data_IF_994572593028
#
_entry.id   IF_994572593028
#
_cell.length_a   1.000
_cell.length_b   1.000
_cell.length_c   1.000
_cell.angle_alpha   90.00
_cell.angle_beta   90.00
_cell.angle_gamma   90.00
#
_symmetry.space_group_name_H-M   'P 1'
#
loop_
_entity.id
_entity.type
_entity.pdbx_description
1 polymer ?
#
# COMPACT_ATOMS: atom_id res chain seq x y z
N UNK A 1 6.88 1.27 -11.32
CA UNK A 1 6.75 2.26 -9.83
C UNK A 1 5.00 1.50 -9.23
N UNK A 2 5.06 1.88 -7.62
CA UNK A 2 3.49 1.28 -7.10
C UNK A 2 2.71 2.00 -7.85
N UNK A 3 2.40 3.04 -8.22
CA UNK A 3 1.32 3.32 -9.24
C UNK A 3 1.01 2.66 -10.05
N UNK A 4 1.95 2.05 -10.78
CA UNK A 4 1.79 0.69 -11.95
C UNK A 4 1.51 -0.64 -11.75
N UNK A 5 1.77 -1.10 -10.68
CA UNK A 5 1.89 -2.21 -10.11
C UNK A 5 0.23 -2.56 -9.65
N UNK A 6 -0.12 -1.43 -8.83
CA UNK A 6 -1.84 -1.55 -8.56
C UNK A 6 -2.99 -1.26 -10.02
N UNK A 7 -2.24 -0.08 -10.59
CA UNK A 7 -3.24 -0.29 -11.52
C UNK A 7 -3.03 -1.63 -13.01
N UNK A 8 -1.51 -2.22 -12.78
CA UNK A 8 -1.95 -3.53 -13.67
C UNK A 8 -2.83 -4.40 -12.51
N UNK A 9 -2.74 -4.64 -11.66
CA UNK A 9 -2.96 -5.87 -11.15
C UNK A 9 -4.66 -5.82 -11.48
N UNK A 10 -5.34 -4.66 -10.88
CA UNK A 10 -6.41 -4.36 -10.78
C UNK A 10 -6.91 -4.52 -12.63
N UNK A 11 -6.21 -4.14 -13.93
CA UNK A 11 -6.43 -4.83 -14.55
C UNK A 11 -7.05 -6.46 -15.10
N UNK A 12 -5.39 -7.47 -14.72
CA UNK A 12 -5.15 -8.56 -14.44
C UNK A 12 -6.56 -8.94 -13.83
N UNK A 13 -6.58 -8.61 -12.96
CA UNK A 13 -7.81 -9.47 -11.53
C UNK A 13 -8.70 -8.76 -11.39
N UNK A 14 -9.59 -8.34 -11.93
CA UNK A 14 -10.60 -7.39 -11.97
C UNK A 14 -11.87 -7.40 -10.99
N UNK A 15 -12.03 -8.69 -10.63
CA UNK A 15 -12.94 -9.27 -9.75
C UNK A 15 -12.50 -9.17 -8.28
N UNK A 16 -10.91 -8.57 -8.43
CA UNK A 16 -10.24 -8.54 -6.38
C UNK A 16 -11.05 -7.06 -6.50
N UNK A 17 -11.67 -6.09 -7.01
CA UNK A 17 -11.83 -4.70 -6.87
C UNK A 17 -13.66 -5.00 -6.34
N UNK A 18 -13.98 -4.61 -5.48
CA UNK A 18 -15.43 -4.67 -4.50
C UNK A 18 -15.83 -2.74 -4.25
N UNK A 19 -16.52 -2.63 -5.23
CA UNK A 19 -17.11 -1.46 -4.75
C UNK A 19 -17.24 -0.79 -2.96
N UNK A 20 -16.82 0.29 -2.89
CA UNK A 20 -17.34 0.38 -1.82
C UNK A 20 -18.82 2.02 -1.33
N UNK A 21 -19.45 1.17 -0.51
CA UNK A 21 -20.75 2.02 -0.28
C UNK A 21 -20.20 2.91 1.10
N UNK A 22 -19.89 4.35 0.35
CA UNK A 22 -20.04 5.30 1.40
C UNK A 22 -20.90 6.10 1.67
N UNK A 23 -22.11 5.58 3.17
CA UNK A 23 -22.80 6.72 3.68
C UNK A 23 -23.15 8.08 3.95
N UNK A 24 -21.45 8.49 4.51
CA UNK A 24 -21.19 9.68 4.94
C UNK A 24 -21.67 10.59 3.14
N UNK A 25 -21.73 10.11 2.11
CA UNK A 25 -22.07 11.14 1.23
C UNK A 25 -22.97 12.00 1.66
N UNK A 26 -23.95 11.39 3.01
CA UNK A 26 -25.08 12.78 3.43
C UNK A 26 -24.86 13.35 4.18
N UNK A 27 -23.37 13.24 4.64
CA UNK A 27 -22.71 14.11 5.63
C UNK A 27 -22.59 13.08 7.03
N UNK A 28 -21.56 13.23 7.63
CA UNK A 28 -20.91 12.50 8.89
C UNK A 28 -22.02 12.05 10.01
N UNK A 29 -22.53 13.50 10.73
CA UNK A 29 -24.16 13.81 11.17
C UNK A 29 -25.11 12.60 10.82
N UNK A 30 -25.23 12.40 9.61
CA UNK A 30 -26.33 11.26 9.18
C UNK A 30 -26.37 9.96 9.48
N UNK A 31 -24.90 9.26 9.75
CA UNK A 31 -24.52 8.12 9.21
C UNK A 31 -24.82 7.56 10.83
N UNK A 32 -26.25 6.30 11.05
CA UNK A 32 -26.15 5.75 12.27
C UNK A 32 -25.10 4.56 12.13
N UNK A 33 -24.11 4.82 13.12
CA UNK A 33 -22.99 3.41 12.70
C UNK A 33 -23.06 2.21 13.69
N UNK A 34 -24.11 2.44 14.35
CA UNK A 34 -24.69 1.48 15.35
C UNK A 34 -25.23 0.43 14.09
N UNK A 35 -25.91 0.41 12.99
CA UNK A 35 -26.58 -0.11 11.93
C UNK A 35 -25.25 -1.07 11.36
N UNK A 36 -26.20 -2.20 10.48
CA UNK A 36 -25.24 -2.75 9.71
C UNK A 36 -24.83 -2.19 8.81
N UNK A 37 -22.97 -2.72 8.36
CA UNK A 37 -22.17 -2.05 7.49
C UNK A 37 -22.95 -2.19 6.43
N UNK A 38 -23.68 -1.29 5.58
CA UNK A 38 -23.78 -1.05 4.14
C UNK A 38 -23.08 -2.02 2.76
N UNK A 39 -22.17 -2.05 3.45
CA UNK A 39 -21.01 -3.05 2.25
C UNK A 39 -21.58 -4.41 2.45
N UNK A 40 -22.07 -4.81 3.08
CA UNK A 40 -22.82 -6.15 3.31
C UNK A 40 -21.75 -7.44 3.94
N UNK A 41 -21.04 -7.19 4.78
CA UNK A 41 -20.05 -7.69 5.75
C UNK A 41 -19.93 -6.55 6.75
N UNK A 42 -19.75 -7.78 8.16
CA UNK A 42 -19.16 -6.46 9.45
C UNK A 42 -17.63 -6.66 8.86
N UNK A 43 -17.17 -5.65 9.84
CA UNK A 43 -15.56 -5.65 10.09
C UNK A 43 -15.17 -5.69 11.40
N UNK A 44 -14.33 -6.36 11.84
CA UNK A 44 -13.56 -6.16 13.47
C UNK A 44 -12.44 -5.39 13.24
N UNK A 45 -11.23 -5.35 12.73
CA UNK A 45 -10.80 -4.69 12.67
C UNK A 45 -10.07 -3.82 11.78
N UNK A 46 -10.10 -2.53 11.91
CA UNK A 46 -9.63 -1.22 11.19
C UNK A 46 -8.03 -0.65 10.97
N UNK A 47 -6.87 -0.96 11.00
CA UNK A 47 -5.61 -0.72 10.29
C UNK A 47 -5.43 0.64 9.31
N UNK A 48 -4.84 1.68 9.78
CA UNK A 48 -4.68 2.78 9.16
C UNK A 48 -3.19 3.60 9.12
N UNK A 49 -2.60 3.18 7.76
CA UNK A 49 -1.75 3.97 7.67
C UNK A 49 -1.67 5.38 7.68
N UNK A 50 -0.98 5.57 8.45
CA UNK A 50 -1.73 7.52 8.85
C UNK A 50 -0.76 8.35 7.93
N UNK A 51 0.07 7.54 7.20
CA UNK A 51 1.45 8.85 6.85
C UNK A 51 0.66 8.86 5.34
N UNK A 52 0.01 8.04 4.38
CA UNK A 52 -1.25 8.40 3.31
C UNK A 52 -2.61 9.18 3.97
N UNK A 53 -3.08 9.30 5.00
CA UNK A 53 -3.94 10.43 5.58
C UNK A 53 -3.47 11.55 5.81
N UNK A 54 -2.21 11.38 5.97
CA UNK A 54 -1.33 12.75 6.51
C UNK A 54 -0.89 13.51 5.00
N UNK A 55 -0.32 13.17 4.20
CA UNK A 55 -0.28 13.61 2.84
C UNK A 55 -1.26 13.92 2.30
N UNK A 56 -2.24 13.35 2.43
CA UNK A 56 -3.54 13.57 1.34
C UNK A 56 -4.18 14.80 2.46
N UNK A 57 -4.41 15.12 3.25
CA UNK A 57 -4.71 16.05 4.31
C UNK A 57 -4.13 17.41 3.90
N UNK A 58 -2.88 17.50 4.00
CA UNK A 58 -1.33 18.65 3.53
C UNK A 58 -1.37 18.68 1.86
N UNK A 59 -2.32 18.15 0.91
CA UNK A 59 -2.48 18.66 -0.47
C UNK A 59 -3.37 19.76 -0.56
N UNK A 60 -2.76 20.40 -1.01
CA UNK A 60 -4.16 21.83 -1.52
C UNK A 60 -4.74 21.55 -2.83
N UNK A 61 -6.32 21.87 -2.03
CA UNK A 61 -6.79 21.81 -3.80
C UNK A 61 -6.20 23.15 -4.31
N UNK A 62 -6.81 23.17 -6.05
CA UNK A 62 -6.71 23.73 -7.07
C UNK A 62 -7.11 25.49 -6.39
N UNK A 63 -7.43 25.53 -5.36
CA UNK A 63 -7.73 26.48 -4.90
C UNK A 63 -6.56 27.56 -3.48
N UNK A 64 -5.74 28.17 -4.10
CA UNK A 64 -4.99 29.44 -3.32
C UNK A 64 -4.67 29.29 -1.88
N UNK A 65 -5.19 28.51 -1.31
CA UNK A 65 -5.51 29.34 0.29
C UNK A 65 -4.59 28.21 0.75
N UNK A 66 -3.41 28.80 1.25
CA UNK A 66 -2.51 27.94 2.54
C UNK A 66 -3.04 27.64 3.54
N UNK A 67 -2.74 26.16 3.83
CA UNK A 67 -3.42 25.47 4.91
C UNK A 67 -2.67 25.25 6.10
N UNK A 68 -3.12 26.29 6.92
CA UNK A 68 -1.74 26.17 8.63
C UNK A 68 -1.73 24.22 8.81
N UNK A 69 -0.81 24.32 9.47
CA UNK A 69 -0.91 22.90 10.31
C UNK A 69 -2.15 22.32 10.95
N UNK A 70 -2.97 23.36 11.78
CA UNK A 70 -4.15 23.18 12.72
C UNK A 70 -5.41 22.71 11.52
N UNK A 71 -5.30 23.52 10.43
CA UNK A 71 -6.26 23.13 9.33
C UNK A 71 -6.20 21.76 8.97
N UNK A 72 -4.64 21.29 8.45
CA UNK A 72 -4.22 19.49 8.23
C UNK A 72 -4.78 18.63 9.86
N UNK A 73 -4.58 19.41 10.47
CA UNK A 73 -5.13 18.86 11.79
C UNK A 73 -6.23 17.97 11.58
N UNK A 74 -7.28 19.67 11.70
CA UNK A 74 -8.55 18.54 11.71
C UNK A 74 -8.49 17.89 10.50
N UNK A 75 -8.34 18.42 8.95
CA UNK A 75 -8.54 17.80 7.74
C UNK A 75 -8.10 16.01 7.83
N UNK A 76 -7.25 15.78 9.00
CA UNK A 76 -7.11 14.53 9.01
C UNK A 76 -7.87 13.69 10.63
N UNK A 77 -8.65 14.47 11.49
CA UNK A 77 -9.72 13.91 12.48
C UNK A 77 -10.82 13.66 11.07
N UNK A 78 -11.48 14.87 10.04
CA UNK A 78 -12.36 14.14 9.49
C UNK A 78 -12.31 13.59 8.50
N UNK A 79 -10.94 12.92 8.11
CA UNK A 79 -10.53 11.92 7.21
C UNK A 79 -10.18 10.64 8.09
N UNK A 80 -9.92 10.41 9.18
CA UNK A 80 -10.05 9.30 10.51
C UNK A 80 -11.65 8.68 10.46
N UNK A 81 -12.49 10.01 10.47
CA UNK A 81 -14.14 10.04 11.24
C UNK A 81 -14.59 9.32 10.12
N UNK A 82 -14.26 9.39 8.50
CA UNK A 82 -14.94 9.17 7.57
C UNK A 82 -14.46 7.73 7.16
N UNK A 83 -13.44 7.03 7.67
CA UNK A 83 -13.27 6.11 7.18
C UNK A 83 -13.13 4.79 8.40
N UNK A 84 -13.96 5.70 9.60
CA UNK A 84 -14.14 4.99 10.47
C UNK A 84 -15.73 4.71 10.36
N UNK A 85 -16.02 5.40 9.62
CA UNK A 85 -18.06 5.77 9.34
C UNK A 85 -17.82 4.62 8.05
N UNK A 86 -17.46 4.48 7.05
CA UNK A 86 -17.36 3.42 6.07
C UNK A 86 -17.18 2.18 6.58
N UNK A 87 -16.11 1.40 7.35
CA UNK A 87 -15.46 0.80 8.00
C UNK A 87 -16.48 -0.01 9.68
N UNK A 88 -16.66 0.63 10.10
CA UNK A 88 -17.57 0.77 11.18
C UNK A 88 -17.12 -0.75 12.02
N UNK A 89 -15.43 -0.71 12.47
CA UNK A 89 -15.17 -1.43 13.33
C UNK A 89 -15.41 -2.21 14.34
N UNK A 90 -15.63 -3.51 14.59
CA UNK A 90 -16.32 -3.97 16.29
C UNK A 90 -15.45 -4.27 17.49
N UNK A 91 -13.98 -4.50 16.74
CA UNK A 91 -12.91 -4.75 17.66
C UNK A 91 -11.64 -3.98 17.85
N UNK A 92 -11.63 -3.46 16.84
CA UNK A 92 -10.28 -3.14 17.02
C UNK A 92 -9.59 -1.65 15.72
N UNK A 93 -9.79 -0.37 15.99
CA UNK A 93 -8.62 0.04 15.38
C UNK A 93 -7.44 0.64 15.84
N UNK A 94 -6.39 0.23 14.83
CA UNK A 94 -5.28 1.06 14.73
C UNK A 94 -4.69 1.82 13.69
N UNK A 95 -3.86 2.72 14.96
CA UNK A 95 -3.61 4.02 13.59
C UNK A 95 -2.35 3.89 13.71
N UNK A 96 -1.47 3.55 12.65
CA UNK A 96 0.28 3.67 12.51
C UNK A 96 0.75 4.79 11.83
N UNK A 97 1.75 5.73 12.65
CA UNK A 97 2.22 6.61 11.67
C UNK A 97 3.63 6.01 11.71
N UNK A 98 4.14 6.57 10.22
CA UNK A 98 5.40 6.30 9.87
C UNK A 98 6.49 6.94 11.58
N UNK A 99 7.51 5.95 12.07
CA UNK A 99 8.53 6.50 12.68
C UNK A 99 10.01 5.91 11.87
N UNK A 100 11.41 6.45 13.05
CA UNK A 100 12.18 6.22 12.45
C UNK A 100 12.67 4.60 11.73
N UNK A 101 12.49 5.63 9.84
CA UNK A 101 12.40 3.77 9.03
C UNK A 101 13.97 3.58 9.23
N UNK A 102 14.00 1.68 8.55
CA UNK A 102 15.56 1.58 8.13
C UNK A 102 16.46 2.76 7.18
N UNK A 103 17.90 2.12 7.49
CA UNK A 103 18.61 3.50 6.46
C UNK A 103 18.54 3.35 4.99
N UNK A 104 17.96 2.03 4.61
CA UNK A 104 17.41 1.60 2.94
C UNK A 104 16.39 3.09 2.73
N UNK A 105 15.37 2.89 3.62
CA UNK A 105 14.22 3.77 2.98
C UNK A 105 14.94 5.58 3.57
N UNK A 106 15.31 5.17 4.70
CA UNK A 106 15.78 7.45 4.99
C UNK A 106 16.54 7.38 3.61
N UNK A 107 17.36 6.88 2.49
CA UNK A 107 17.72 6.88 1.31
C UNK A 107 16.39 7.70 0.44
N UNK A 108 15.65 6.91 0.05
CA UNK A 108 14.46 7.11 -0.81
C UNK A 108 13.52 8.22 0.16
N UNK A 109 13.96 8.76 1.10
CA UNK A 109 12.71 10.19 1.97
C UNK A 109 13.44 10.80 1.52
N UNK A 110 15.01 11.32 2.03
CA UNK A 110 16.01 11.90 1.97
C UNK A 110 15.76 12.33 0.07
N UNK A 111 15.51 11.85 -0.72
CA UNK A 111 14.98 11.96 -2.05
C UNK A 111 14.21 12.87 -2.38
N UNK A 112 13.11 12.37 -1.96
CA UNK A 112 11.60 12.46 -1.91
C UNK A 112 11.88 14.06 -1.30
N UNK A 113 11.98 14.27 -0.12
CA UNK A 113 12.30 15.94 0.28
C UNK A 113 13.00 16.60 -0.47
N UNK A 114 14.38 16.29 -0.75
CA UNK A 114 15.56 17.46 -1.69
C UNK A 114 14.55 17.62 -2.89
N UNK A 115 14.04 16.92 -4.05
CA UNK A 115 12.56 16.94 -5.09
C UNK A 115 12.07 18.10 -4.36
N UNK A 116 11.04 17.69 -3.27
CA UNK A 116 10.08 18.51 -3.20
C UNK A 116 10.55 20.05 -2.67
N UNK A 117 11.94 20.22 -1.76
CA UNK A 117 12.72 21.51 -1.36
C UNK A 117 12.71 21.70 -3.28
N UNK A 118 13.55 21.65 -4.11
CA UNK A 118 13.51 21.77 -5.33
C UNK A 118 12.59 22.85 -6.26
N UNK A 119 11.55 22.32 -5.84
CA UNK A 119 9.91 22.06 -6.73
C UNK A 119 9.35 23.51 -6.14
N UNK A 120 9.17 23.32 -5.17
CA UNK A 120 8.52 24.39 -3.51
C UNK A 120 9.45 26.07 -3.48
N UNK A 121 11.06 25.96 -4.23
CA UNK A 121 11.54 27.66 -4.37
C UNK A 121 10.83 28.40 -4.64
N UNK A 122 9.73 28.35 -5.65
CA UNK A 122 9.25 29.55 -6.07
C UNK A 122 7.61 29.90 -4.81
N UNK A 123 6.86 29.27 -4.39
CA UNK A 123 6.11 29.31 -3.43
C UNK A 123 6.25 29.22 -1.65
N UNK A 124 6.40 30.24 -1.59
CA UNK A 124 6.71 30.41 0.19
C UNK A 124 5.93 29.84 1.08
N UNK A 125 4.72 29.91 0.97
CA UNK A 125 3.07 30.12 1.15
C UNK A 125 2.69 29.17 1.84
N UNK A 126 2.88 27.54 0.86
CA UNK A 126 2.28 26.34 1.25
C UNK A 126 3.35 25.62 2.25
N UNK A 127 2.68 24.38 3.09
CA UNK A 127 2.72 23.55 4.20
C UNK A 127 4.09 23.02 3.08
N UNK A 128 5.24 22.67 4.23
CA UNK A 128 6.44 21.90 3.70
C UNK A 128 6.20 20.49 4.52
N UNK A 129 6.12 19.66 3.54
CA UNK A 129 5.64 17.95 2.99
C UNK A 129 6.99 18.00 3.66
N UNK A 130 8.27 17.94 4.02
CA UNK A 130 9.24 17.88 4.56
C UNK A 130 8.84 17.38 6.11
N UNK A 131 8.31 18.34 6.48
CA UNK A 131 7.67 18.26 8.13
C UNK A 131 6.86 16.98 8.63
N UNK A 132 6.61 16.38 7.31
CA UNK A 132 5.97 15.01 7.73
C UNK A 132 6.82 13.52 8.08
N UNK A 133 7.90 13.98 9.11
CA UNK A 133 8.85 13.10 9.46
C UNK A 133 9.00 12.88 11.02
N UNK A 134 9.53 12.05 11.36
CA UNK A 134 9.67 11.76 12.85
C UNK A 134 10.76 12.27 13.22
N UNK A 135 10.26 12.73 14.33
CA UNK A 135 11.43 14.06 15.76
C UNK A 135 10.78 15.47 15.04
N UNK A 136 10.07 15.67 13.80
CA UNK A 136 9.57 17.45 13.70
C UNK A 136 8.82 17.71 15.08
N UNK A 137 8.69 19.11 15.28
CA UNK A 137 7.36 19.52 15.78
C UNK A 137 5.91 19.41 15.18
N UNK A 138 5.99 19.47 14.25
CA UNK A 138 4.58 19.13 13.80
C UNK A 138 4.07 17.93 13.69
N UNK A 139 5.51 16.39 13.73
CA UNK A 139 5.15 15.42 14.09
C UNK A 139 4.81 15.12 15.74
N UNK A 140 5.32 15.95 16.31
CA UNK A 140 5.08 15.59 18.12
C UNK A 140 3.58 16.51 18.43
N UNK A 141 3.66 17.36 17.80
CA UNK A 141 2.03 18.63 17.62
C UNK A 141 1.09 17.21 17.41
N UNK A 142 0.88 16.93 16.38
CA UNK A 142 0.21 15.61 15.79
C UNK A 142 -0.25 14.36 16.47
N UNK A 143 0.62 14.20 17.01
CA UNK A 143 1.11 13.18 17.83
C UNK A 143 0.04 13.27 19.04
N UNK A 144 0.51 14.31 19.81
CA UNK A 144 -0.58 15.17 21.09
C UNK A 144 -2.22 14.92 20.83
N UNK A 145 -2.76 15.81 19.49
CA UNK A 145 -3.85 16.03 18.79
C UNK A 145 -4.18 14.76 18.86
N UNK A 146 -3.57 13.52 18.05
CA UNK A 146 -4.39 11.89 18.24
C UNK A 146 -4.67 11.73 19.31
N UNK A 147 -3.89 11.69 20.38
CA UNK A 147 -4.67 10.92 21.84
C UNK A 147 -5.59 12.24 22.33
N UNK A 148 -5.61 13.49 22.07
CA UNK A 148 -6.86 14.22 22.40
C UNK A 148 -7.86 13.48 21.77
N UNK A 149 -8.27 14.17 20.59
CA UNK A 149 -9.02 13.11 19.36
C UNK A 149 -9.51 11.61 19.85
N UNK A 150 -8.73 10.50 20.34
CA UNK A 150 -9.20 9.25 20.37
C UNK A 150 -9.45 9.77 21.80
N UNK A 151 -8.98 10.15 23.17
CA UNK A 151 -9.38 10.37 23.64
C UNK A 151 -11.11 11.41 24.07
N UNK A 152 -11.13 12.22 23.32
CA UNK A 152 -12.90 12.83 22.67
C UNK A 152 -13.47 11.46 22.50
N UNK A 153 -12.92 11.39 21.48
CA UNK A 153 -14.23 10.51 20.46
C UNK A 153 -14.56 9.27 21.28
N UNK A 154 -13.42 8.38 22.28
CA UNK A 154 -14.37 7.85 23.05
C UNK A 154 -15.40 7.98 24.24
N UNK A 155 -15.03 9.59 24.67
CA UNK A 155 -16.21 9.63 25.35
C UNK A 155 -17.71 10.24 25.07
N UNK A 156 -17.39 10.80 23.71
CA UNK A 156 -18.57 11.06 23.01
C UNK A 156 -19.09 9.92 22.23
N UNK A 157 -18.65 9.05 21.75
CA UNK A 157 -18.95 8.45 20.56
C UNK A 157 -19.19 6.85 20.81
N UNK A 158 -20.04 6.17 20.76
CA UNK A 158 -20.48 4.82 21.30
C UNK A 158 -19.45 3.81 20.81
N UNK A 159 -19.66 3.88 19.32
CA UNK A 159 -18.76 2.96 18.69
C UNK A 159 -17.71 2.86 19.07
N UNK A 160 -16.66 3.69 19.65
CA UNK A 160 -15.72 4.02 19.88
C UNK A 160 -15.29 3.65 21.22
N UNK A 161 -16.25 3.47 22.12
CA UNK A 161 -16.41 2.72 23.54
C UNK A 161 -16.37 1.46 23.66
N UNK A 162 -16.80 0.70 22.41
CA UNK A 162 -16.80 -0.52 22.71
C UNK A 162 -15.91 -1.25 21.94
N UNK A 163 -14.45 -0.69 21.24
CA UNK A 163 -13.32 -1.10 20.47
C UNK A 163 -12.51 -0.49 21.12
N UNK A 164 -11.19 -1.79 20.86
CA UNK A 164 -9.76 -0.96 21.52
C UNK A 164 -9.38 -0.17 20.49
N UNK A 165 -9.08 0.59 20.98
CA UNK A 165 -7.88 1.90 20.03
C UNK A 165 -6.51 2.06 20.26
N UNK A 166 -5.98 1.43 19.69
CA UNK A 166 -4.32 1.72 19.41
C UNK A 166 -3.94 2.65 18.83
N UNK A 167 -3.06 3.80 19.31
CA UNK A 167 -2.39 4.86 18.30
C UNK A 167 -0.51 4.46 18.71
N UNK A 168 -0.10 4.37 17.63
CA UNK A 168 1.30 3.71 17.32
C UNK A 168 2.16 5.18 16.65
N UNK A 169 2.09 5.80 17.63
CA UNK A 169 2.95 7.56 17.21
C UNK A 169 4.46 7.31 15.96
N UNK A 170 4.51 8.45 16.16
CA UNK A 170 6.41 8.39 15.06
C UNK A 170 7.11 8.29 16.03
N UNK A 171 6.84 8.15 17.67
CA UNK A 171 7.79 8.15 18.57
C UNK A 171 8.32 6.20 18.65
N UNK A 172 7.32 5.48 18.45
CA UNK A 172 7.54 4.30 17.87
C UNK A 172 8.27 4.07 16.62
N UNK A 173 10.12 3.37 16.60
CA UNK A 173 10.63 3.15 14.75
C UNK A 173 9.83 2.35 14.31
N UNK A 174 9.90 2.28 12.99
CA UNK A 174 9.25 1.26 12.04
C UNK A 174 8.64 2.44 10.90
N UNK A 175 8.61 1.58 10.06
CA UNK A 175 7.48 2.55 9.02
C UNK A 175 5.63 1.69 9.32
N UNK A 176 4.74 2.89 8.70
CA UNK A 176 3.68 2.63 9.57
C UNK A 176 2.79 1.35 9.22
N UNK A 177 3.12 0.53 7.52
CA UNK A 177 2.80 -0.30 7.09
C UNK A 177 3.52 -1.34 7.62
N UNK A 178 4.62 -1.57 7.82
CA UNK A 178 4.83 -2.65 8.73
C UNK A 178 4.51 -2.47 9.89
N UNK A 179 4.65 -1.74 10.81
CA UNK A 179 3.97 -1.78 11.99
C UNK A 179 3.31 -2.38 12.02
N UNK A 180 1.85 -2.22 11.13
CA UNK A 180 0.51 -2.32 11.05
C UNK A 180 0.57 -4.23 10.75
N UNK A 181 1.63 -4.68 9.74
CA UNK A 181 1.66 -5.99 9.82
C UNK A 181 2.17 -6.88 10.21
N UNK A 182 3.25 -6.11 11.13
CA UNK A 182 4.12 -7.01 12.57
C UNK A 182 2.56 -7.42 13.72
N UNK A 183 2.17 -6.26 13.87
CA UNK A 183 1.01 -6.38 14.93
C UNK A 183 -0.02 -7.48 14.42
N UNK A 184 -0.52 -7.51 12.76
CA UNK A 184 -1.39 -8.44 12.30
C UNK A 184 -0.48 -10.13 12.50
N UNK A 185 0.90 -10.07 12.31
CA UNK A 185 1.63 -11.48 12.58
C UNK A 185 1.58 -12.08 13.81
N UNK A 186 1.47 -11.16 15.08
CA UNK A 186 1.59 -11.06 16.22
C UNK A 186 0.35 -11.43 17.00
N UNK A 187 -1.02 -11.67 16.11
CA UNK A 187 -2.30 -11.72 16.68
C UNK A 187 -2.43 -13.01 16.67
N UNK A 188 -3.35 -13.95 17.74
CA UNK A 188 -3.63 -15.26 17.75
C UNK A 188 -4.97 -15.37 16.89
N UNK A 189 -6.25 -14.37 16.88
CA UNK A 189 -7.37 -14.20 16.46
C UNK A 189 -7.45 -14.72 14.47
N UNK A 190 -7.54 -15.67 14.15
CA UNK A 190 -7.25 -15.30 12.63
C UNK A 190 -8.50 -15.69 12.05
N UNK A 191 -9.81 -15.25 12.89
CA UNK A 191 -10.92 -15.35 11.86
C UNK A 191 -11.53 -14.45 11.93
N UNK A 192 -10.81 -13.30 11.98
CA UNK A 192 -10.98 -11.58 11.99
C UNK A 192 -11.53 -11.15 10.57
N UNK A 193 -12.26 -10.51 9.95
CA UNK A 193 -12.43 -9.38 8.92
C UNK A 193 -11.80 -7.69 9.49
N UNK A 194 -10.49 -7.74 8.80
CA UNK A 194 -9.60 -6.89 8.37
C UNK A 194 -9.38 -5.97 7.52
N UNK A 195 -9.56 -5.15 7.44
CA UNK A 195 -9.42 -3.68 6.59
C UNK A 195 -8.07 -2.69 6.76
N UNK A 196 -7.31 -2.59 6.06
CA UNK A 196 -6.11 -2.15 5.95
C UNK A 196 -6.69 -0.91 5.09
N UNK A 197 -6.04 0.70 5.18
CA UNK A 197 -6.12 1.70 4.67
C UNK A 197 -5.17 2.19 4.02
N UNK A 198 -5.09 2.28 2.70
CA UNK A 198 -4.00 3.02 2.32
C UNK A 198 -3.80 2.85 1.16
N UNK A 199 -3.17 3.30 0.38
CA UNK A 199 -3.14 3.99 -1.46
C UNK A 199 -1.63 2.96 -1.99
N UNK A 200 -0.55 2.60 -0.63
CA UNK A 200 0.58 1.94 -1.34
C UNK A 200 0.42 0.67 -1.76
N UNK A 201 1.03 0.28 -2.59
CA UNK A 201 1.04 -0.97 -3.49
C UNK A 201 1.59 -2.16 -2.28
N UNK A 202 2.28 -1.85 -1.76
CA UNK A 202 3.19 -2.23 -0.39
C UNK A 202 2.22 -3.00 0.34
N UNK A 203 1.13 -2.64 0.58
CA UNK A 203 0.00 -3.02 1.74
C UNK A 203 -0.79 -4.43 1.24
N UNK A 204 -0.63 -3.98 -0.38
CA UNK A 204 -1.09 -5.65 -1.46
C UNK A 204 -0.37 -6.63 -0.65
N UNK A 205 0.96 -6.61 -1.18
CA UNK A 205 2.15 -7.53 -1.40
C UNK A 205 2.67 -8.07 0.05
N UNK A 206 2.29 -7.16 1.30
CA UNK A 206 2.95 -7.47 2.41
C UNK A 206 1.59 -8.09 3.68
N UNK A 207 0.11 -7.60 2.42
CA UNK A 207 -1.11 -8.52 2.71
C UNK A 207 -1.12 -9.81 2.33
N UNK A 208 -0.46 -10.41 1.38
CA UNK A 208 -0.25 -11.09 0.72
C UNK A 208 0.64 -12.25 1.52
N UNK A 209 1.47 -12.03 2.22
CA UNK A 209 2.45 -12.57 2.89
C UNK A 209 2.25 -13.30 4.44
N UNK A 210 1.18 -12.60 4.83
CA UNK A 210 1.01 -13.07 6.27
C UNK A 210 0.38 -14.68 6.39
N UNK A 211 0.21 -15.31 5.42
CA UNK A 211 -0.78 -16.70 4.96
C UNK A 211 -1.74 -17.18 6.22
N UNK A 212 -1.46 -16.52 7.18
CA UNK A 212 -2.54 -17.12 8.94
C UNK A 212 -3.81 -16.31 8.72
N UNK A 213 -4.06 -15.40 7.92
CA UNK A 213 -5.59 -14.38 7.81
C UNK A 213 -5.73 -14.51 6.50
N UNK A 214 -6.52 -15.12 6.11
CA UNK A 214 -7.23 -14.58 4.62
C UNK A 214 -8.14 -13.44 4.14
N UNK A 215 -9.19 -13.29 5.36
CA UNK A 215 -9.88 -12.18 5.47
C UNK A 215 -9.67 -10.99 5.21
N UNK A 216 -8.97 -10.33 4.98
CA UNK A 216 -8.55 -9.30 4.72
C UNK A 216 -8.24 -8.26 3.50
N UNK A 217 -8.90 -6.69 3.69
CA UNK A 217 -9.36 -6.29 2.32
C UNK A 217 -8.60 -4.78 2.29
N UNK A 218 -7.91 -4.47 1.80
CA UNK A 218 -7.64 -3.18 1.41
C UNK A 218 -8.23 -2.31 0.68
N UNK A 219 -8.72 -1.34 1.64
CA UNK A 219 -9.49 0.26 1.67
C UNK A 219 -8.81 1.26 0.40
N UNK A 220 -8.69 1.39 -0.47
CA UNK A 220 -8.36 2.53 -1.56
C UNK A 220 -9.04 3.84 -1.74
N UNK A 221 -8.63 4.76 -2.31
CA UNK A 221 -8.93 5.92 -3.03
C UNK A 221 -9.02 5.47 -4.46
N UNK A 222 -10.47 6.14 -5.14
CA UNK A 222 -9.93 5.77 -6.17
C UNK A 222 -9.57 7.47 -7.26
N UNK A 223 -8.20 6.95 -7.81
CA UNK A 223 -7.96 8.23 -8.32
C UNK A 223 -8.20 9.23 -9.77
N UNK A 224 -9.59 8.38 -10.03
CA UNK A 224 -10.21 8.53 -11.43
C UNK A 224 -11.65 9.41 -10.72
N UNK A 225 -11.66 9.74 -9.69
CA UNK A 225 -12.17 10.82 -9.27
C UNK A 225 -12.01 12.22 -9.69
N UNK A 226 -12.83 12.52 -10.24
CA UNK A 226 -13.06 13.94 -10.84
C UNK A 226 -12.30 14.94 -9.64
N UNK A 227 -11.39 16.29 -9.67
CA UNK A 227 -11.40 16.68 -8.42
C UNK A 227 -12.59 17.76 -8.16
N UNK A 228 -13.89 17.65 -8.89
CA UNK A 228 -14.71 18.29 -8.52
C UNK A 228 -15.86 17.02 -7.69
N UNK A 229 -16.08 16.18 -7.58
CA UNK A 229 -16.53 14.70 -6.90
C UNK A 229 -15.79 14.48 -5.85
N UNK A 230 -16.55 14.24 -4.67
CA UNK A 230 -16.14 13.82 -3.09
C UNK A 230 -15.48 11.98 -3.71
N UNK A 231 -14.88 12.31 -2.87
CA UNK A 231 -13.45 11.31 -2.73
C UNK A 231 -14.34 9.77 -2.78
N UNK A 232 -13.89 8.69 -3.85
CA UNK A 232 -14.69 7.74 -3.75
C UNK A 232 -13.88 6.43 -3.45
N UNK A 233 -14.07 5.72 -2.71
CA UNK A 233 -13.80 4.09 -2.01
C UNK A 233 -13.54 3.02 -2.96
N UNK A 234 -12.55 2.12 -2.60
CA UNK A 234 -12.73 0.83 -3.40
C UNK A 234 -12.50 -0.59 -2.31
N UNK A 235 -12.58 -1.22 -2.45
CA UNK A 235 -12.10 -2.89 -1.76
C UNK A 235 -11.14 -3.29 -2.60
N UNK A 236 -10.13 -3.76 -2.19
CA UNK A 236 -8.99 -4.90 -3.04
C UNK A 236 -9.41 -6.19 -1.71
N UNK A 237 -9.31 -7.24 -2.45
CA UNK A 237 -10.08 -8.15 -1.83
C UNK A 237 -9.23 -9.41 -2.12
N UNK A 238 -8.44 -9.25 -0.60
CA UNK A 238 -6.47 -10.07 -1.03
C UNK A 238 -7.24 -11.98 -1.10
N UNK A 239 -8.50 -12.50 -0.54
CA UNK A 239 -8.87 -13.62 -0.51
C UNK A 239 -9.35 -13.99 -2.06
N UNK A 240 -9.80 -13.35 -2.37
CA UNK A 240 -10.44 -13.16 -3.85
C UNK A 240 -8.72 -13.76 -4.62
N UNK A 241 -7.71 -12.91 -4.66
CA UNK A 241 -6.55 -12.39 -5.13
C UNK A 241 -5.20 -13.50 -4.85
N UNK A 242 -5.59 -13.91 -3.70
CA UNK A 242 -5.13 -15.50 -3.66
C UNK A 242 -5.84 -16.08 -4.06
N UNK A 243 -6.97 -17.01 -4.37
CA UNK A 243 -7.25 -17.54 -5.24
C UNK A 243 -7.33 -17.71 -6.70
N UNK A 244 -6.82 -16.23 -7.30
CA UNK A 244 -6.34 -16.36 -8.52
C UNK A 244 -5.24 -16.50 -8.62
N UNK A 245 -4.41 -16.15 -8.07
CA UNK A 245 -2.92 -16.62 -7.78
C UNK A 245 -2.42 -17.87 -7.68
N UNK A 246 -2.76 -18.70 -7.01
CA UNK A 246 -3.37 -20.48 -6.82
C UNK A 246 -3.79 -21.19 -7.86
N UNK A 247 -4.78 -20.28 -8.70
CA UNK A 247 -5.14 -20.65 -9.72
C UNK A 247 -4.19 -20.80 -11.25
N UNK A 248 -3.19 -19.77 -10.98
CA UNK A 248 -2.06 -19.30 -11.86
C UNK A 248 -0.63 -19.75 -11.41
N UNK A 249 -0.69 -19.79 -10.62
CA UNK A 249 0.75 -20.33 -10.21
C UNK A 249 0.55 -21.90 -9.98
N UNK A 250 -0.73 -22.32 -9.50
CA UNK A 250 -0.46 -24.12 -9.77
C UNK A 250 0.05 -24.92 -11.03
N UNK A 251 0.33 -25.72 -10.44
CA UNK A 251 1.49 -26.56 -11.52
C UNK A 251 1.81 -28.04 -10.81
N UNK A 252 2.03 -28.86 -11.98
CA UNK A 252 2.48 -30.27 -11.55
C UNK A 252 4.26 -30.25 -11.51
N UNK A 253 4.58 -30.23 -10.59
CA UNK A 253 6.23 -30.39 -10.35
C UNK A 253 6.48 -31.64 -10.69
N UNK A 254 7.42 -31.64 -11.77
CA UNK A 254 8.72 -33.09 -11.71
C UNK A 254 9.81 -32.99 -10.56
N UNK A 255 9.96 -34.55 -10.20
CA UNK A 255 11.20 -34.72 -9.17
C UNK A 255 12.71 -33.74 -10.19
N UNK A 256 13.12 -33.72 -9.05
CA UNK A 256 13.26 -33.88 -8.23
C UNK A 256 12.74 -32.37 -6.95
N UNK A 257 11.72 -31.33 -7.59
CA UNK A 257 11.03 -30.58 -6.92
C UNK A 257 10.07 -30.68 -6.00
N UNK A 258 9.90 -30.32 -4.80
CA UNK A 258 9.10 -30.28 -3.83
C UNK A 258 7.73 -30.47 -4.12
N UNK A 259 6.55 -30.71 -3.62
CA UNK A 259 5.16 -31.01 -3.74
C UNK A 259 4.52 -29.57 -3.89
N UNK A 260 3.60 -28.77 -4.38
CA UNK A 260 2.95 -27.50 -4.91
C UNK A 260 2.47 -27.14 -3.62
N UNK A 261 2.91 -26.24 -3.08
CA UNK A 261 2.62 -25.41 -1.83
C UNK A 261 1.89 -23.84 -2.84
N UNK A 262 1.04 -23.52 -2.18
CA UNK A 262 -0.11 -22.33 -2.62
C UNK A 262 1.08 -21.02 -2.02
N UNK A 263 1.04 -21.28 -0.61
CA UNK A 263 1.63 -19.96 0.16
C UNK A 263 2.92 -19.80 -0.35
N UNK A 264 3.69 -20.72 -0.63
CA UNK A 264 5.27 -20.54 -0.66
C UNK A 264 5.46 -20.05 -2.59
N UNK A 265 4.48 -20.36 -3.21
CA UNK A 265 4.01 -19.83 -4.56
C UNK A 265 4.01 -18.70 -4.31
N UNK A 266 3.11 -18.00 -3.77
CA UNK A 266 2.70 -16.58 -3.66
C UNK A 266 3.66 -15.80 -2.62
N UNK A 267 4.58 -16.44 -2.11
CA UNK A 267 6.10 -15.83 -1.52
C UNK A 267 6.50 -15.21 -2.81
N UNK A 268 7.05 -16.14 -3.69
CA UNK A 268 7.96 -16.16 -4.87
C UNK A 268 7.11 -15.53 -5.67
N UNK A 269 6.14 -15.41 -5.90
CA UNK A 269 5.42 -14.19 -6.58
C UNK A 269 5.53 -13.09 -6.23
N UNK A 270 5.51 -12.47 -4.81
CA UNK A 270 5.99 -11.56 -3.75
C UNK A 270 6.98 -10.73 -4.16
N UNK A 271 7.85 -11.78 -4.09
CA UNK A 271 9.63 -11.49 -4.33
C UNK A 271 10.11 -11.04 -6.20
N UNK A 272 8.91 -11.86 -6.69
CA UNK A 272 9.19 -11.58 -8.42
C UNK A 272 8.88 -10.14 -8.26
N UNK A 273 7.47 -9.37 -7.64
CA UNK A 273 7.39 -8.46 -7.67
C UNK A 273 7.91 -7.27 -7.56
N UNK A 274 8.67 -7.20 -6.37
CA UNK A 274 9.90 -6.65 -5.62
C UNK A 274 11.51 -6.40 -7.15
N UNK A 275 11.34 -7.47 -7.86
CA UNK A 275 12.09 -7.32 -9.12
C UNK A 275 11.75 -6.26 -9.92
N UNK A 276 10.63 -5.53 -9.85
CA UNK A 276 9.97 -4.48 -11.04
C UNK A 276 10.06 -2.98 -10.28
N UNK A 277 10.35 -3.01 -8.85
CA UNK A 277 11.18 -1.93 -8.05
C UNK A 277 10.65 -1.51 -7.36
N UNK A 278 11.16 -1.42 -5.67
CA UNK A 278 10.81 -1.04 -4.80
C UNK A 278 11.44 0.20 -4.08
N UNK A 279 10.70 0.52 -3.13
CA UNK A 279 11.29 2.01 -2.24
C UNK A 279 12.84 1.72 -1.93
N UNK A 280 13.07 0.31 -1.98
CA UNK A 280 14.75 -0.11 -1.53
C UNK A 280 15.41 -0.01 -3.00
N UNK A 281 15.22 -0.95 -3.67
CA UNK A 281 15.69 -0.86 -4.95
C UNK A 281 15.80 -0.80 -6.09
N UNK A 282 16.37 -0.24 -7.23
CA UNK A 282 15.65 0.17 -8.43
C UNK A 282 15.16 -0.82 -9.51
N UNK A 283 14.12 0.07 -10.04
CA UNK A 283 13.82 -1.34 -10.96
C UNK A 283 14.75 -1.63 -12.27
N UNK A 284 14.34 -2.49 -12.55
CA UNK A 284 15.28 -3.69 -13.86
C UNK A 284 14.95 -2.86 -14.53
N UNK A 285 15.37 -2.17 -15.88
CA UNK A 285 14.88 -1.30 -17.01
C UNK A 285 13.67 -2.19 -17.65
N UNK A 286 14.24 -3.54 -17.57
CA UNK A 286 12.98 -4.58 -18.54
C UNK A 286 11.68 -4.70 -17.46
N UNK A 287 11.74 -4.61 -16.74
CA UNK A 287 10.81 -5.27 -15.86
C UNK A 287 10.16 -3.80 -15.06
N UNK A 288 9.25 -3.28 -15.79
CA UNK A 288 8.16 -2.25 -15.71
C UNK A 288 7.13 -3.10 -16.09
N UNK A 289 6.04 -2.59 -14.92
CA UNK A 289 4.82 -2.85 -14.88
C UNK A 289 3.66 -2.73 -16.13
N UNK A 290 4.54 -2.83 -16.80
CA UNK A 290 3.36 -2.85 -18.39
C UNK A 290 3.45 -3.50 -18.74
N UNK A 291 2.00 -4.34 -19.55
CA UNK A 291 0.71 -5.65 -19.24
C UNK A 291 1.68 -6.73 -19.24
N UNK A 292 2.68 -7.18 -19.95
CA UNK A 292 2.83 -8.46 -19.89
C UNK A 292 4.57 -8.86 -19.47
N UNK A 293 5.39 -7.90 -18.74
CA UNK A 293 6.40 -8.36 -18.54
C UNK A 293 6.17 -9.27 -16.89
N UNK A 294 5.52 -9.16 -16.04
CA UNK A 294 5.14 -10.02 -14.90
C UNK A 294 4.60 -11.49 -15.46
N UNK A 295 3.35 -11.61 -16.56
CA UNK A 295 3.37 -12.47 -17.19
C UNK A 295 4.02 -13.67 -17.71
N UNK A 296 4.99 -13.06 -18.46
CA UNK A 296 6.70 -13.39 -18.69
C UNK A 296 6.95 -13.69 -18.02
N UNK A 297 7.32 -13.22 -16.69
CA UNK A 297 8.34 -13.94 -15.23
C UNK A 297 7.58 -14.75 -14.65
N UNK A 298 5.99 -14.80 -14.88
CA UNK A 298 5.39 -15.38 -13.90
C UNK A 298 5.34 -16.84 -15.10
N UNK A 299 5.42 -16.83 -16.09
CA UNK A 299 5.13 -18.39 -16.80
C UNK A 299 6.76 -18.90 -16.61
N UNK A 300 8.14 -18.29 -16.86
CA UNK A 300 9.37 -18.37 -16.65
C UNK A 300 9.73 -19.32 -15.14
N UNK A 301 9.37 -18.47 -14.12
CA UNK A 301 9.19 -19.08 -12.71
C UNK A 301 8.40 -20.43 -12.73
N UNK A 302 7.09 -20.69 -13.23
CA UNK A 302 6.44 -21.81 -12.95
C UNK A 302 6.93 -22.90 -13.84
N UNK A 303 7.23 -22.52 -15.34
CA UNK A 303 8.00 -23.75 -16.00
C UNK A 303 9.62 -24.66 -16.37
N UNK A 304 10.11 -23.04 -15.96
CA UNK A 304 11.56 -23.04 -16.03
C UNK A 304 11.99 -23.24 -14.82
N UNK A 305 11.60 -22.90 -13.68
CA UNK A 305 12.19 -22.58 -12.30
C UNK A 305 11.30 -23.90 -11.31
N UNK A 306 9.99 -23.25 -10.79
CA UNK A 306 9.48 -24.37 -9.87
C UNK A 306 9.19 -25.54 -10.22
N UNK A 307 8.44 -25.80 -11.83
CA UNK A 307 8.91 -27.56 -12.08
C UNK A 307 9.73 -28.42 -11.67
N UNK A 308 11.44 -27.55 -11.91
CA UNK A 308 11.76 -28.64 -11.86
C UNK A 308 13.14 -28.75 -10.86
N UNK A 309 12.91 -27.29 -10.10
CA UNK A 309 14.27 -27.60 -9.38
C UNK A 309 13.18 -26.46 -7.70
N UNK A 310 12.32 -26.16 -7.84
CA UNK A 310 11.25 -25.66 -6.42
C UNK A 310 11.49 -23.91 -6.29
N UNK A 311 11.45 -24.06 -5.03
CA UNK A 311 10.80 -22.33 -4.79
C UNK A 311 11.80 -21.22 -4.87
N UNK A 312 11.58 -20.11 -5.00
CA UNK A 312 12.55 -19.09 -4.95
C UNK A 312 13.11 -18.77 -3.94
N UNK A 313 11.94 -18.67 -2.73
CA UNK A 313 12.01 -18.38 -1.04
C UNK A 313 11.69 -19.66 -0.24
N UNK A 314 12.44 -19.69 0.97
CA UNK A 314 12.07 -20.32 2.10
C UNK A 314 11.97 -19.59 3.59
N UNK A 315 10.44 -19.34 3.80
CA UNK A 315 10.71 -18.55 5.42
C UNK A 315 11.39 -16.96 5.56
N UNK A 316 11.77 -16.38 4.39
CA UNK A 316 12.76 -14.91 3.90
C UNK A 316 13.99 -14.95 3.20
N UNK A 317 14.08 -16.91 3.51
CA UNK A 317 15.46 -16.99 3.08
C UNK A 317 15.73 -17.18 1.83
N UNK A 318 16.37 -16.28 0.22
CA UNK A 318 16.38 -16.33 -0.78
C UNK A 318 17.18 -17.80 -1.31
N UNK A 319 16.73 -18.65 -2.41
CA UNK A 319 17.17 -19.50 -3.07
C UNK A 319 18.27 -18.42 -3.93
N UNK A 320 19.63 -18.75 -3.88
CA UNK A 320 20.52 -17.60 -4.82
C UNK A 320 20.39 -18.43 -6.83
N UNK A 321 20.85 -19.74 -6.09
CA UNK A 321 20.65 -20.64 -7.37
C UNK A 321 19.04 -20.45 -8.20
N UNK A 322 18.00 -20.82 -7.69
CA UNK A 322 16.88 -20.76 -8.99
C UNK A 322 16.56 -19.58 -8.54
N UNK A 323 16.79 -18.15 -8.29
CA UNK A 323 16.41 -16.15 -8.67
C UNK A 323 17.87 -16.64 -10.14
N UNK A 324 19.23 -17.16 -10.21
CA UNK A 324 19.86 -17.05 -11.04
C UNK A 324 19.08 -18.06 -12.57
N UNK A 325 18.94 -18.81 -11.87
CA UNK A 325 18.03 -19.87 -13.19
C UNK A 325 17.28 -18.88 -13.76
N UNK A 326 15.84 -17.95 -12.58
CA UNK A 326 15.08 -16.87 -13.45
C UNK A 326 15.39 -15.91 -14.12
N UNK A 327 16.77 -15.50 -13.63
CA UNK A 327 16.88 -13.97 -13.89
C UNK A 327 17.83 -14.57 -15.37
N UNK A 328 18.36 -15.82 -15.71
CA UNK A 328 19.05 -16.03 -16.98
C UNK A 328 18.02 -16.52 -18.08
N UNK A 329 16.92 -16.89 -18.07
CA UNK A 329 15.81 -17.09 -18.57
C UNK A 329 14.99 -16.11 -19.11
N UNK A 330 14.84 -15.14 -17.88
CA UNK A 330 14.53 -13.79 -18.32
C UNK A 330 15.13 -12.70 -18.90
N UNK A 331 16.76 -12.68 -19.17
CA UNK A 331 17.66 -11.77 -19.92
C UNK A 331 17.61 -12.47 -21.35
N UNK A 332 16.93 -13.80 -21.35
CA UNK A 332 17.02 -14.27 -23.05
C UNK A 332 15.46 -13.84 -23.82
N UNK A 333 14.62 -13.24 -23.28
CA UNK A 333 13.75 -12.66 -23.61
C UNK A 333 13.70 -11.00 -23.49
N UNK A 334 14.83 -10.48 -22.67
CA UNK A 334 15.08 -9.01 -22.77
C UNK A 334 15.08 -8.16 -23.74
N UNK A 335 15.90 -8.14 -24.59
CA UNK A 335 15.66 -7.67 -26.06
C UNK A 335 14.73 -7.12 -26.54
N UNK A 336 14.03 -8.59 -26.59
CA UNK A 336 12.34 -8.74 -27.72
C UNK A 336 11.45 -7.66 -26.62
N UNK A 337 11.69 -7.67 -25.28
CA UNK A 337 10.73 -6.43 -24.45
C UNK A 337 10.93 -5.20 -24.15
N UNK A 338 12.40 -4.82 -25.00
CA UNK A 338 12.62 -3.61 -24.84
C UNK A 338 12.52 -3.03 -26.16
N UNK A 339 12.43 -3.40 -27.67
CA UNK A 339 12.76 -3.57 -28.87
C UNK A 339 10.86 -3.08 -28.77
N UNK A 340 10.21 -3.97 -27.89
CA UNK A 340 8.17 -3.67 -28.26
C UNK A 340 8.05 -2.67 -27.30
N UNK A 341 8.77 -1.79 -26.74
CA UNK A 341 8.46 -0.40 -25.62
C UNK A 341 8.34 0.07 -26.86
N UNK A 342 7.34 0.93 -26.69
CA UNK A 342 6.28 2.35 -27.47
C UNK A 342 7.81 3.31 -26.77
N UNK A 343 8.20 4.10 -28.33
CA UNK A 343 9.08 4.92 -28.36
C UNK A 343 8.31 6.04 -27.97
N UNK A 344 7.62 5.82 -27.41
CA UNK A 344 6.93 7.40 -26.27
C UNK A 344 7.29 7.78 -25.14
N UNK A 345 8.43 7.30 -24.70
CA UNK A 345 8.59 7.24 -23.31
C UNK A 345 10.35 8.05 -23.31
N UNK A 346 10.86 7.35 -24.72
CA UNK A 346 12.20 8.06 -24.54
C UNK A 346 12.14 9.90 -24.47
N UNK A 347 11.70 10.24 -25.08
CA UNK A 347 11.58 12.05 -25.10
C UNK A 347 11.01 13.04 -23.40
N UNK A 348 10.01 11.62 -22.78
CA UNK A 348 9.77 12.33 -21.32
C UNK A 348 11.14 12.08 -20.43
N UNK A 349 11.99 11.14 -21.10
CA UNK A 349 13.13 10.94 -20.07
C UNK A 349 14.34 11.67 -20.43
N UNK A 350 14.85 11.81 -21.55
CA UNK A 350 15.77 12.53 -22.18
C UNK A 350 15.44 14.13 -21.88
N UNK A 351 14.67 14.77 -21.91
CA UNK A 351 14.19 15.93 -21.05
C UNK A 351 14.13 16.39 -19.53
N UNK A 352 14.42 15.05 -18.84
CA UNK A 352 14.49 14.88 -17.72
C UNK A 352 16.30 15.04 -17.13
N UNK A 353 16.84 14.21 -17.88
CA UNK A 353 18.38 14.36 -18.33
C UNK A 353 19.17 15.65 -18.84
N UNK A 354 18.53 15.93 -19.51
CA UNK A 354 19.35 17.66 -20.22
C UNK A 354 19.23 18.58 -19.07
N UNK A 355 17.96 18.69 -18.28
CA UNK A 355 17.70 19.80 -17.49
C UNK A 355 18.74 19.24 -16.08
N UNK A 356 19.17 18.58 -16.04
CA UNK A 356 20.26 18.33 -14.88
C UNK A 356 21.65 18.38 -15.53
N UNK A 357 22.08 18.76 -16.58
CA UNK A 357 23.81 18.77 -17.10
C UNK A 357 23.77 20.44 -17.53
N UNK A 358 22.99 21.37 -16.70
CA UNK A 358 23.62 22.91 -17.20
C UNK A 358 23.97 23.26 -15.52
#
# INVERSE_FOLDING_TARGET
GVRGFSRWLQRKYPDIIQQCVDKSEGGLYSVNIMQSNPNGIEFDNLYLDMNDIIHLSAECDNQHISKTEDDIIEMIFQYIDRIFSIIRPHKLLYMAIDGVAPRAKLNQQRCRCFRNAQNNSANSESFNKCHIQPGTSFMSKLSNYLRDYIYHRMNTNSAWQSIKVILSDSNVPGEGEHKIFDFIRAQSDLNTYSVVYGNDSDLILLGLTLHKTYNIKILCEDFRSDNNQRKKYTFIDLKILRRNLENELKINPSSPAPQWNRDRAIDDWVLMCFLGGNDFLPNIPSIEFYENVMDILTDIYKHDVLKSHGYLTDNAQLNRNHLKILLKYFSEKENNILQKRPKTNVSLRVVKSEANGA
#
